data_IF_591733998159
#
_entry.id   IF_591733998159
#
_cell.length_a   1.000
_cell.length_b   1.000
_cell.length_c   1.000
_cell.angle_alpha   90.00
_cell.angle_beta   90.00
_cell.angle_gamma   90.00
#
_symmetry.space_group_name_H-M   'P 1'
#
loop_
_entity.id
_entity.type
_entity.pdbx_description
1 polymer ?
#
# COMPACT_ATOMS: atom_id res chain seq x y z
N UNK A 1 -23.37 -35.24 18.12
CA UNK A 1 -24.09 -34.01 18.00
C UNK A 1 -23.26 -33.16 18.76
N UNK A 2 -22.93 -32.37 18.01
CA UNK A 2 -21.98 -30.91 18.91
C UNK A 2 -22.62 -30.22 19.40
N UNK A 3 -22.40 -29.70 20.59
CA UNK A 3 -23.22 -28.64 21.39
C UNK A 3 -23.05 -27.59 20.71
N UNK A 4 -23.87 -26.53 20.77
CA UNK A 4 -23.22 -25.43 19.75
C UNK A 4 -22.67 -24.56 20.75
N UNK A 5 -21.54 -24.04 20.79
CA UNK A 5 -20.87 -23.16 21.19
C UNK A 5 -21.45 -21.83 21.87
N UNK A 6 -21.59 -21.28 23.36
CA UNK A 6 -22.10 -20.23 23.60
C UNK A 6 -21.69 -19.29 23.03
N UNK A 7 -22.42 -18.51 22.73
CA UNK A 7 -21.85 -17.26 22.08
C UNK A 7 -21.41 -16.26 23.54
N UNK A 8 -20.14 -16.23 23.75
CA UNK A 8 -20.16 -15.77 25.10
C UNK A 8 -19.99 -13.83 24.05
N UNK A 9 -20.78 -13.36 24.96
CA UNK A 9 -21.22 -12.03 24.55
C UNK A 9 -19.70 -11.32 24.64
N UNK A 10 -19.38 -10.60 23.93
CA UNK A 10 -18.20 -9.48 23.77
C UNK A 10 -18.29 -8.62 24.78
N UNK A 11 -17.57 -8.20 26.18
CA UNK A 11 -17.40 -7.38 26.77
C UNK A 11 -17.43 -5.83 26.07
N UNK A 12 -18.12 -5.00 26.80
CA UNK A 12 -19.03 -3.58 26.14
C UNK A 12 -17.94 -3.01 27.10
N UNK A 13 -17.97 -1.27 26.32
CA UNK A 13 -16.91 -0.26 26.89
C UNK A 13 -18.00 0.29 28.20
N UNK A 14 -19.45 0.27 27.84
CA UNK A 14 -20.26 0.22 28.85
C UNK A 14 -20.19 -0.37 30.51
N UNK A 15 -20.07 -1.65 29.89
CA UNK A 15 -19.60 -2.71 31.23
C UNK A 15 -18.46 -2.00 31.86
N UNK A 16 -17.24 -2.01 31.18
CA UNK A 16 -16.22 -1.25 31.86
C UNK A 16 -16.27 0.19 32.71
N UNK A 17 -17.22 1.04 32.19
CA UNK A 17 -18.06 2.37 32.50
C UNK A 17 -18.63 1.79 33.82
N UNK A 18 -19.20 1.09 33.74
CA UNK A 18 -20.29 1.02 34.84
C UNK A 18 -19.24 0.41 36.06
N UNK A 19 -18.42 -1.01 35.40
CA UNK A 19 -17.24 -1.74 37.14
C UNK A 19 -16.30 -0.21 37.21
N UNK A 20 -15.82 0.51 36.29
CA UNK A 20 -15.04 1.56 36.89
C UNK A 20 -15.98 3.18 37.88
N UNK A 21 -17.02 2.76 37.70
CA UNK A 21 -18.02 3.94 37.94
C UNK A 21 -17.47 5.12 37.70
N UNK A 22 -17.45 5.17 36.12
CA UNK A 22 -17.59 6.14 35.75
C UNK A 22 -18.39 6.72 34.36
N UNK A 23 -18.27 8.09 33.51
CA UNK A 23 -19.57 7.54 32.54
C UNK A 23 -18.76 6.93 30.93
N UNK A 24 -19.53 6.61 30.30
CA UNK A 24 -18.65 5.98 29.22
C UNK A 24 -17.86 6.60 27.95
N UNK A 25 -18.15 8.53 28.17
CA UNK A 25 -17.24 9.15 28.07
C UNK A 25 -15.56 9.25 28.71
N UNK A 26 -15.91 8.94 29.66
CA UNK A 26 -14.56 9.02 30.85
C UNK A 26 -14.01 7.74 30.57
N UNK A 27 -14.72 6.50 30.65
CA UNK A 27 -14.07 5.42 30.38
C UNK A 27 -13.24 5.27 28.75
N UNK A 28 -14.08 5.97 27.63
CA UNK A 28 -13.19 5.68 26.69
C UNK A 28 -12.21 6.65 26.45
N UNK A 29 -12.41 8.12 27.12
CA UNK A 29 -11.03 9.41 27.39
C UNK A 29 -9.87 8.29 27.84
N UNK A 30 -10.18 7.58 29.28
CA UNK A 30 -8.70 6.83 29.74
C UNK A 30 -7.99 5.89 28.83
N UNK A 31 -9.03 4.78 28.28
CA UNK A 31 -8.40 4.17 27.32
C UNK A 31 -8.00 4.52 25.92
N UNK A 32 -8.19 5.43 26.00
CA UNK A 32 -7.31 5.98 24.59
C UNK A 32 -6.41 7.58 25.07
N UNK A 33 -6.15 7.23 26.73
CA UNK A 33 -4.96 8.23 26.84
C UNK A 33 -4.90 10.03 27.39
N UNK A 34 -6.68 10.14 26.92
CA UNK A 34 -7.07 11.17 26.53
C UNK A 34 -7.02 11.82 28.22
N UNK A 35 -5.97 12.89 28.79
CA UNK A 35 -6.88 13.85 29.39
C UNK A 35 -7.54 13.09 30.67
N UNK A 36 -7.09 12.69 31.87
CA UNK A 36 -8.02 11.67 32.88
C UNK A 36 -7.16 11.69 34.05
N UNK A 37 -7.71 11.68 35.23
CA UNK A 37 -7.07 11.98 36.50
C UNK A 37 -6.60 10.44 36.52
N UNK A 38 -5.34 10.51 37.12
CA UNK A 38 -4.55 8.65 37.57
C UNK A 38 -5.36 7.97 38.36
N UNK A 39 -6.19 8.14 39.29
CA UNK A 39 -7.03 7.44 40.10
C UNK A 39 -8.00 6.95 38.88
N UNK A 40 -8.83 7.83 38.37
CA UNK A 40 -9.86 7.33 37.14
C UNK A 40 -9.11 5.92 36.30
N UNK A 41 -7.95 6.37 35.61
CA UNK A 41 -7.47 5.69 35.05
C UNK A 41 -6.97 4.70 35.02
N UNK A 42 -6.75 4.63 36.87
CA UNK A 42 -6.19 3.10 36.98
C UNK A 42 -7.32 2.42 37.41
N UNK A 43 -8.82 2.85 37.94
CA UNK A 43 -10.00 2.34 37.73
C UNK A 43 -10.41 1.78 36.59
N UNK A 44 -10.53 2.40 35.78
CA UNK A 44 -10.93 2.29 33.99
C UNK A 44 -10.07 1.11 34.05
N UNK A 45 -8.71 0.72 33.75
CA UNK A 45 -7.94 0.00 33.28
C UNK A 45 -8.33 -1.70 34.06
N UNK A 46 -8.13 -1.33 35.40
CA UNK A 46 -8.33 -2.32 35.93
C UNK A 46 -9.69 -3.16 35.80
N UNK A 47 -11.22 -2.48 36.05
CA UNK A 47 -11.91 -2.82 34.96
C UNK A 47 -12.20 -3.52 34.16
N UNK A 48 -11.91 -2.82 32.71
CA UNK A 48 -11.13 -3.36 31.75
C UNK A 48 -10.72 -4.67 31.66
N UNK A 49 -9.57 -4.51 32.16
CA UNK A 49 -8.88 -6.06 32.36
C UNK A 49 -9.56 -7.24 32.90
N UNK A 50 -10.44 -7.15 34.31
CA UNK A 50 -11.40 -7.86 34.83
C UNK A 50 -12.50 -8.60 34.12
N UNK A 51 -12.61 -8.07 32.99
CA UNK A 51 -13.76 -8.11 32.41
C UNK A 51 -13.23 -8.72 30.75
N UNK A 52 -11.81 -8.63 30.22
CA UNK A 52 -11.10 -8.82 29.16
C UNK A 52 -11.65 -8.06 28.09
N UNK A 53 -12.41 -6.80 28.32
CA UNK A 53 -12.31 -5.42 27.43
C UNK A 53 -11.26 -5.00 26.60
N UNK A 54 -11.12 -5.31 25.18
CA UNK A 54 -10.03 -4.66 24.18
C UNK A 54 -11.21 -3.75 23.87
N UNK A 55 -10.47 -2.43 23.86
CA UNK A 55 -11.10 -1.21 22.79
C UNK A 55 -11.30 -1.92 21.61
N UNK A 56 -12.25 -2.13 20.88
CA UNK A 56 -12.67 -2.25 19.45
C UNK A 56 -12.15 -1.35 18.68
N UNK A 57 -10.96 -1.45 17.36
CA UNK A 57 -10.45 -0.81 17.20
C UNK A 57 -11.13 -0.08 15.77
N UNK A 58 -12.68 -0.80 15.19
CA UNK A 58 -13.48 -0.68 14.33
C UNK A 58 -13.90 0.70 15.10
N UNK A 59 -14.87 0.72 16.06
CA UNK A 59 -15.80 1.44 17.17
C UNK A 59 -14.56 3.06 16.82
N UNK A 60 -13.38 2.80 17.54
CA UNK A 60 -12.41 3.88 17.41
C UNK A 60 -12.12 4.60 15.97
N UNK A 61 -12.22 3.72 14.80
CA UNK A 61 -11.92 4.09 13.91
C UNK A 61 -13.12 4.84 13.19
N UNK A 62 -14.39 4.80 13.42
CA UNK A 62 -15.25 5.29 13.33
C UNK A 62 -15.67 6.66 14.02
N UNK A 63 -15.56 7.12 15.37
CA UNK A 63 -15.22 8.35 16.25
C UNK A 63 -14.26 9.18 15.12
N UNK A 64 -13.15 8.68 15.55
CA UNK A 64 -11.81 9.20 14.74
C UNK A 64 -11.64 9.69 13.15
N UNK A 65 -12.28 9.22 12.81
CA UNK A 65 -12.12 9.33 11.43
C UNK A 65 -10.92 8.65 10.78
N UNK A 66 -10.42 7.57 11.31
CA UNK A 66 -8.79 7.37 10.70
C UNK A 66 -8.89 5.61 11.29
N UNK A 67 -8.19 5.09 10.42
CA UNK A 67 -8.18 3.32 10.79
C UNK A 67 -6.49 3.09 11.23
N UNK A 68 -5.70 4.60 11.52
CA UNK A 68 -4.55 4.06 11.53
C UNK A 68 -4.00 3.24 10.84
N UNK A 69 -4.14 3.07 9.59
CA UNK A 69 -3.71 2.02 8.51
C UNK A 69 -3.57 2.46 7.64
N UNK A 70 -2.20 2.10 6.18
CA UNK A 70 -1.82 2.36 5.24
C UNK A 70 -1.96 1.36 4.39
N UNK A 71 -2.54 1.00 2.93
CA UNK A 71 -2.75 0.01 2.14
C UNK A 71 -1.26 0.10 1.48
N UNK A 72 -0.56 -1.03 0.94
CA UNK A 72 -0.02 -1.42 0.21
C UNK A 72 -0.75 -2.36 -1.14
N UNK A 73 -0.59 -2.18 -2.10
CA UNK A 73 -1.51 -2.47 -3.39
C UNK A 73 -0.47 -2.81 -4.14
N UNK A 74 0.03 -3.47 -4.42
CA UNK A 74 1.03 -4.55 -5.92
C UNK A 74 0.62 -5.70 -6.41
N UNK A 75 1.07 -5.81 -7.98
CA UNK A 75 0.84 -6.72 -8.28
C UNK A 75 0.44 -8.40 -7.65
N UNK A 76 1.52 -8.90 -6.94
CA UNK A 76 2.16 -10.10 -6.68
C UNK A 76 2.68 -10.08 -5.03
N UNK A 77 2.33 -10.63 -4.30
CA UNK A 77 3.27 -10.72 -2.76
C UNK A 77 4.22 -11.52 -2.73
N UNK A 78 4.16 -12.70 -3.64
CA UNK A 78 4.94 -13.32 -3.68
C UNK A 78 6.57 -12.97 -4.55
N UNK A 79 6.00 -11.88 -5.36
CA UNK A 79 7.26 -10.63 -6.34
C UNK A 79 8.57 -10.75 -5.57
N UNK A 80 9.70 -11.21 -5.19
CA UNK A 80 10.60 -10.46 -4.45
C UNK A 80 11.31 -8.67 -4.80
N UNK A 81 10.55 -8.22 -5.57
CA UNK A 81 10.95 -6.47 -5.81
C UNK A 81 9.98 -5.92 -4.61
N UNK A 82 8.50 -6.61 -4.64
CA UNK A 82 7.73 -5.77 -3.84
C UNK A 82 7.80 -6.43 -2.38
N UNK A 83 8.13 -8.06 -1.89
CA UNK A 83 8.79 -8.07 -0.72
C UNK A 83 9.98 -6.83 0.19
N UNK A 84 10.89 -6.56 -0.81
CA UNK A 84 11.71 -5.46 -0.29
C UNK A 84 11.41 -4.11 -0.30
N UNK A 85 9.81 -4.08 -0.54
CA UNK A 85 9.25 -2.60 -0.89
C UNK A 85 8.52 -2.52 0.56
N UNK A 86 8.10 -4.07 0.42
CA UNK A 86 6.89 -4.26 2.12
C UNK A 86 7.81 -3.85 3.16
N UNK A 87 9.29 -4.46 3.33
CA UNK A 87 10.11 -4.04 4.36
C UNK A 87 10.42 -2.70 4.70
N UNK A 88 10.76 -1.68 3.51
CA UNK A 88 11.07 -0.18 4.17
C UNK A 88 9.80 0.04 3.90
N UNK A 89 8.49 0.29 3.43
CA UNK A 89 7.34 0.76 3.79
C UNK A 89 6.88 0.24 5.09
N UNK A 90 6.88 -1.06 5.51
CA UNK A 90 6.16 -1.68 7.11
C UNK A 90 7.39 -0.82 7.70
N UNK A 91 8.61 -0.49 7.87
CA UNK A 91 9.22 -0.16 8.73
C UNK A 91 9.30 1.68 8.86
N UNK A 92 9.00 2.50 7.95
CA UNK A 92 8.75 3.49 7.99
C UNK A 92 7.29 4.08 8.82
N UNK A 93 6.91 3.07 8.13
CA UNK A 93 4.83 3.28 8.33
C UNK A 93 5.09 2.66 10.55
N UNK A 94 5.63 1.79 10.83
CA UNK A 94 5.70 1.41 12.26
C UNK A 94 6.45 2.22 12.59
N UNK A 95 7.44 3.29 12.35
CA UNK A 95 8.23 4.27 13.10
C UNK A 95 8.02 5.04 13.67
N UNK A 96 6.25 5.80 12.58
CA UNK A 96 5.15 6.57 13.01
C UNK A 96 3.62 6.03 13.57
N UNK A 97 4.03 4.84 13.85
CA UNK A 97 2.53 4.40 14.64
C UNK A 97 1.41 4.16 13.38
N UNK A 98 2.02 3.55 12.49
CA UNK A 98 0.90 3.51 11.15
C UNK A 98 1.08 1.76 11.09
N UNK A 99 0.13 1.21 10.87
CA UNK A 99 0.03 -0.37 10.22
C UNK A 99 0.20 -0.41 9.03
N UNK A 100 0.64 -1.48 8.17
CA UNK A 100 0.72 -2.04 6.59
C UNK A 100 0.02 -2.53 6.42
N UNK A 101 -0.96 -2.89 5.52
CA UNK A 101 -2.10 -3.61 4.76
C UNK A 101 -1.72 -3.72 3.74
N UNK A 102 -1.73 -5.28 3.29
CA UNK A 102 -1.24 -5.71 2.05
C UNK A 102 -1.92 -6.38 1.17
N UNK A 103 -2.30 -5.91 -0.09
CA UNK A 103 -3.16 -6.03 -0.75
C UNK A 103 -2.47 -6.80 -2.71
N UNK A 104 -3.19 -7.92 -3.20
CA UNK A 104 -2.46 -8.39 -3.99
C UNK A 104 -3.49 -8.23 -5.13
N UNK A 105 -3.45 -7.46 -6.03
CA UNK A 105 -4.13 -6.74 -7.13
C UNK A 105 -3.89 -7.26 -8.35
N UNK A 106 -2.96 -8.92 -8.63
CA UNK A 106 -3.03 -9.51 -9.81
C UNK A 106 -2.47 -8.61 -11.21
N UNK A 107 -2.07 -7.29 -10.91
CA UNK A 107 -1.84 -6.36 -12.09
C UNK A 107 -3.19 -5.89 -12.68
N UNK A 108 -4.31 -6.98 -12.14
CA UNK A 108 -6.00 -6.69 -12.47
C UNK A 108 -6.04 -5.60 -12.43
N UNK A 109 -7.02 -4.54 -13.58
CA UNK A 109 -7.49 -3.31 -13.39
C UNK A 109 -8.83 -3.37 -12.53
N UNK A 110 -9.03 -4.32 -12.47
CA UNK A 110 -11.04 -4.10 -11.62
C UNK A 110 -10.34 -4.19 -9.93
N UNK A 111 -9.80 -5.19 -9.51
CA UNK A 111 -8.74 -5.25 -8.62
C UNK A 111 -8.19 -4.05 -8.00
N UNK A 112 -7.53 -3.19 -8.64
CA UNK A 112 -6.89 -2.07 -8.48
C UNK A 112 -7.73 -0.79 -8.68
N UNK A 113 -8.96 -0.44 -9.54
CA UNK A 113 -10.01 0.49 -9.09
C UNK A 113 -10.69 -0.25 -8.04
N UNK A 114 -11.02 -1.02 -7.82
CA UNK A 114 -12.00 -1.39 -6.67
C UNK A 114 -11.32 -1.03 -5.67
N UNK A 115 -9.84 -1.37 -5.21
CA UNK A 115 -9.31 -1.23 -3.85
C UNK A 115 -8.88 0.64 -3.67
N UNK A 116 -9.54 1.22 -5.23
CA UNK A 116 -9.27 2.67 -5.01
C UNK A 116 -10.82 3.65 -4.59
N UNK A 117 -11.48 2.95 -5.24
CA UNK A 117 -13.07 3.04 -4.63
C UNK A 117 -13.40 2.89 -3.35
N UNK A 118 -12.44 1.83 -2.27
CA UNK A 118 -12.76 1.07 -1.19
C UNK A 118 -12.38 2.47 -0.30
N UNK A 119 -11.49 3.45 -0.76
CA UNK A 119 -10.61 4.43 -0.07
C UNK A 119 -12.02 4.82 0.65
N UNK A 120 -13.20 5.39 -0.40
CA UNK A 120 -14.38 6.06 -0.04
C UNK A 120 -15.08 5.40 0.74
N UNK A 121 -15.01 3.79 1.41
CA UNK A 121 -15.72 3.30 2.69
C UNK A 121 -14.31 3.50 3.50
N UNK A 122 -13.32 4.14 4.03
CA UNK A 122 -12.65 4.80 4.96
C UNK A 122 -11.87 3.08 5.00
N UNK A 123 -11.98 2.44 4.25
CA UNK A 123 -10.52 1.06 4.88
C UNK A 123 -9.47 1.30 5.42
N UNK A 124 -8.57 2.23 4.74
CA UNK A 124 -7.45 3.20 4.85
C UNK A 124 -7.42 4.34 4.97
N UNK A 125 -6.18 5.05 5.54
CA UNK A 125 -5.99 6.35 5.87
C UNK A 125 -5.52 6.82 4.57
N UNK A 126 -5.05 6.40 3.56
CA UNK A 126 -3.79 6.12 2.49
C UNK A 126 -3.41 4.93 1.85
N UNK A 127 -3.15 5.43 0.73
CA UNK A 127 -3.09 4.28 -0.13
C UNK A 127 -1.71 4.25 -1.33
N UNK A 128 -0.70 3.07 -0.99
CA UNK A 128 0.75 3.18 -2.03
C UNK A 128 0.20 1.71 -2.92
N UNK A 129 -0.10 2.82 -4.60
CA UNK A 129 -0.44 1.54 -5.56
C UNK A 129 0.75 1.18 -6.35
N UNK A 130 0.94 0.37 -7.18
CA UNK A 130 1.80 -0.33 -7.92
C UNK A 130 0.99 -0.83 -9.17
N UNK A 131 0.31 0.54 -9.90
CA UNK A 131 -0.12 -0.29 -11.37
C UNK A 131 0.94 -0.60 -12.59
N UNK A 132 0.68 -2.18 -12.60
CA UNK A 132 1.40 -2.41 -14.58
C UNK A 132 1.23 -1.94 -15.51
N UNK A 133 -0.06 -1.17 -15.49
CA UNK A 133 -1.01 -0.84 -16.36
C UNK A 133 -1.68 0.15 -16.02
N UNK A 134 -1.69 1.43 -16.85
CA UNK A 134 -2.83 2.50 -16.43
C UNK A 134 -3.24 2.40 -17.42
N UNK A 135 -4.60 2.55 -17.01
CA UNK A 135 -5.71 2.95 -17.86
C UNK A 135 -6.58 4.51 -17.47
N UNK A 136 -7.23 4.97 -18.93
CA UNK A 136 -8.02 6.44 -18.06
C UNK A 136 -8.92 6.01 -17.11
N UNK A 137 -9.51 5.14 -16.89
CA UNK A 137 -10.21 4.68 -15.24
C UNK A 137 -9.36 4.41 -14.16
N UNK A 138 -8.55 4.43 -14.41
CA UNK A 138 -7.12 4.74 -13.16
C UNK A 138 -7.09 6.08 -12.76
N UNK A 139 -6.60 6.25 -13.76
CA UNK A 139 -6.94 8.78 -13.82
C UNK A 139 -8.01 8.77 -13.13
N UNK A 140 -8.79 8.63 -13.85
CA UNK A 140 -10.73 8.86 -13.09
C UNK A 140 -10.44 8.47 -11.64
N UNK A 141 -10.27 7.73 -11.27
CA UNK A 141 -10.49 7.48 -10.10
C UNK A 141 -9.16 7.59 -9.21
N UNK A 142 -8.00 8.02 -9.30
CA UNK A 142 -7.30 8.36 -8.88
C UNK A 142 -7.05 10.01 -8.56
N UNK A 143 -7.54 10.94 -9.44
CA UNK A 143 -8.13 12.32 -9.47
C UNK A 143 -9.06 12.23 -8.42
N UNK A 144 -10.12 11.34 -8.08
CA UNK A 144 -11.40 11.57 -6.94
C UNK A 144 -10.84 10.67 -6.21
N UNK A 145 -9.91 10.23 -5.86
CA UNK A 145 -9.72 9.47 -4.53
C UNK A 145 -9.46 10.19 -3.35
N UNK A 146 -10.84 9.21 -1.87
CA UNK A 146 -10.79 10.17 -1.08
C UNK A 146 -9.79 10.28 0.54
N UNK A 147 -8.26 9.51 -0.27
CA UNK A 147 -7.30 9.48 0.22
C UNK A 147 -6.25 9.55 0.08
N UNK A 148 -5.28 10.17 0.66
CA UNK A 148 -4.21 10.46 -0.40
C UNK A 148 -3.93 8.96 -1.04
N UNK A 149 -3.09 9.11 -2.30
CA UNK A 149 -2.70 7.88 -2.78
C UNK A 149 -1.26 8.30 -3.42
N UNK A 150 -0.33 7.60 -3.55
CA UNK A 150 1.29 7.37 -4.08
C UNK A 150 0.87 6.47 -5.46
N UNK A 151 1.75 6.64 -6.26
CA UNK A 151 1.94 5.26 -6.93
C UNK A 151 3.57 5.03 -7.09
N UNK A 152 3.18 3.60 -7.06
CA UNK A 152 5.07 3.65 -7.36
C UNK A 152 4.93 2.92 -8.41
N UNK A 153 5.46 3.92 -9.50
CA UNK A 153 5.42 3.98 -11.08
C UNK A 153 5.34 4.98 -11.49
N UNK A 154 4.87 4.70 -12.87
CA UNK A 154 4.81 5.87 -13.82
C UNK A 154 3.47 5.71 -14.25
N UNK A 155 3.22 7.37 -14.26
CA UNK A 155 1.67 7.81 -14.66
C UNK A 155 1.65 9.36 -15.60
N UNK A 156 0.52 10.02 -16.39
CA UNK A 156 0.56 11.01 -16.71
C UNK A 156 1.10 11.92 -15.34
N UNK A 157 1.85 13.11 -15.93
CA UNK A 157 2.44 14.09 -14.51
C UNK A 157 1.15 14.92 -14.15
N UNK A 158 0.04 15.50 -14.93
CA UNK A 158 -1.05 15.91 -14.65
C UNK A 158 -2.00 15.59 -13.71
N UNK A 159 -1.58 13.73 -13.41
CA UNK A 159 -2.43 13.39 -12.32
C UNK A 159 -2.17 14.17 -10.84
N UNK A 160 -3.13 14.24 -10.18
CA UNK A 160 -3.30 14.41 -9.09
C UNK A 160 -2.94 14.03 -7.92
N UNK A 161 -2.03 13.11 -7.93
CA UNK A 161 -1.36 12.21 -6.63
C UNK A 161 0.61 11.99 -6.99
N UNK A 162 0.67 12.12 -5.48
CA UNK A 162 2.61 11.74 -5.98
C UNK A 162 2.92 10.21 -6.91
N UNK A 163 3.92 10.36 -7.42
CA UNK A 163 4.69 9.53 -7.65
C UNK A 163 6.41 9.00 -7.75
N UNK A 164 6.70 7.48 -6.95
CA UNK A 164 7.72 7.76 -7.15
C UNK A 164 8.30 6.43 -7.63
N UNK A 165 9.49 6.32 -8.45
CA UNK A 165 9.87 5.65 -9.57
C UNK A 165 11.21 5.52 -10.19
N UNK A 166 11.66 4.42 -10.50
CA UNK A 166 13.00 4.68 -11.13
C UNK A 166 12.70 5.06 -12.75
N UNK A 167 13.81 5.89 -13.39
CA UNK A 167 13.55 5.89 -14.61
C UNK A 167 14.23 4.83 -15.52
N UNK A 168 13.35 3.98 -15.80
CA UNK A 168 13.42 2.72 -16.38
C UNK A 168 14.12 2.66 -17.87
N UNK A 169 13.52 3.95 -18.65
CA UNK A 169 13.93 3.88 -20.14
C UNK A 169 15.51 4.88 -20.41
N UNK A 170 15.78 6.08 -19.12
CA UNK A 170 17.36 5.94 -18.78
C UNK A 170 18.16 4.88 -18.63
N UNK A 171 17.50 3.82 -17.43
CA UNK A 171 18.45 2.95 -17.29
C UNK A 171 18.84 1.99 -18.09
N UNK A 172 17.51 1.27 -18.85
CA UNK A 172 18.24 0.75 -19.87
C UNK A 172 19.04 1.08 -20.80
N UNK A 173 18.92 2.35 -21.30
CA UNK A 173 19.74 3.09 -22.23
C UNK A 173 21.33 3.18 -21.55
N UNK A 174 21.26 3.32 -20.15
CA UNK A 174 22.49 3.11 -19.88
C UNK A 174 22.94 1.81 -19.78
N UNK A 175 22.47 0.84 -19.72
CA UNK A 175 22.76 -0.68 -19.49
C UNK A 175 23.49 -0.94 -21.04
N UNK A 176 22.92 -0.88 -22.00
CA UNK A 176 23.17 -0.77 -23.76
C UNK A 176 24.67 -0.30 -23.56
N UNK A 177 24.71 1.12 -23.60
CA UNK A 177 25.83 2.35 -23.49
C UNK A 177 26.83 1.63 -22.43
N UNK A 178 27.01 0.48 -21.46
CA UNK A 178 27.33 0.54 -20.71
C UNK A 178 28.48 -0.72 -21.47
N UNK A 179 27.37 -1.72 -22.39
CA UNK A 179 27.84 -2.58 -23.09
C UNK A 179 28.39 -2.88 -23.97
N UNK A 180 27.98 -1.95 -24.57
CA UNK A 180 28.99 -1.04 -26.06
C UNK A 180 30.68 -0.21 -25.20
N UNK A 181 30.42 0.30 -24.50
CA UNK A 181 31.51 0.30 -24.17
C UNK A 181 32.62 -0.55 -23.85
N UNK A 182 32.46 -1.77 -23.66
CA UNK A 182 33.06 -3.58 -23.05
C UNK A 182 33.26 -3.45 -24.37
N UNK A 183 33.07 -3.09 -25.55
CA UNK A 183 32.89 -3.56 -27.11
C UNK A 183 32.07 -4.45 -27.24
N UNK A 184 31.53 -4.66 -26.61
CA UNK A 184 29.80 -5.45 -27.09
C UNK A 184 29.55 -4.95 -28.95
N UNK A 185 29.24 -5.65 -29.53
CA UNK A 185 28.27 -4.51 -30.57
C UNK A 185 27.13 -5.55 -31.22
N UNK A 186 26.78 -6.76 -30.71
CA UNK A 186 25.05 -7.56 -30.43
C UNK A 186 24.38 -7.85 -29.21
N UNK A 187 23.75 -6.77 -29.11
CA UNK A 187 23.29 -6.34 -27.87
C UNK A 187 21.60 -7.20 -28.13
N UNK A 188 21.53 -8.20 -27.14
CA UNK A 188 19.79 -8.23 -27.04
C UNK A 188 19.23 -7.76 -25.76
N UNK A 189 17.85 -7.64 -25.80
CA UNK A 189 16.78 -7.70 -24.91
C UNK A 189 16.15 -8.37 -24.24
N UNK A 190 16.44 -8.79 -23.15
CA UNK A 190 15.18 -9.96 -22.45
C UNK A 190 14.42 -9.31 -21.65
N UNK A 191 13.12 -9.16 -21.89
CA UNK A 191 12.23 -8.25 -21.05
C UNK A 191 10.87 -8.94 -20.30
N UNK A 192 10.54 -7.62 -19.45
CA UNK A 192 8.42 -8.33 -19.69
C UNK A 192 8.04 -7.88 -20.30
N UNK A 193 6.75 -8.35 -20.40
CA UNK A 193 5.35 -7.95 -20.89
C UNK A 193 5.64 -6.43 -21.27
N UNK A 194 5.42 -6.10 -22.83
CA UNK A 194 5.63 -4.67 -23.65
C UNK A 194 4.42 -3.70 -23.27
N UNK A 195 3.59 -4.71 -22.82
CA UNK A 195 2.31 -3.91 -22.72
C UNK A 195 2.09 -2.99 -20.80
N UNK A 196 2.96 -3.75 -20.41
CA UNK A 196 3.22 -2.94 -18.89
C UNK A 196 4.35 -1.88 -19.34
N UNK A 197 3.77 -0.89 -17.75
CA UNK A 197 4.43 0.77 -18.34
C UNK A 197 6.22 0.47 -17.90
N UNK A 198 6.89 -0.36 -17.30
CA UNK A 198 8.27 -0.74 -17.18
C UNK A 198 8.89 -1.62 -18.27
N UNK A 199 7.74 -2.55 -19.20
CA UNK A 199 8.02 -3.36 -20.26
C UNK A 199 8.52 -2.44 -21.07
N UNK A 200 7.67 -1.78 -21.39
CA UNK A 200 7.59 -0.41 -22.78
C UNK A 200 8.68 0.02 -22.49
N UNK A 201 8.79 0.79 -21.37
CA UNK A 201 9.93 1.99 -20.71
C UNK A 201 11.75 1.42 -21.24
N UNK A 202 11.87 -0.07 -20.59
CA UNK A 202 12.96 -0.62 -20.67
C UNK A 202 12.76 -0.78 -22.32
N UNK A 203 12.16 -1.17 -23.07
CA UNK A 203 11.79 -1.72 -24.69
C UNK A 203 12.86 -0.07 -25.31
N UNK A 204 12.05 0.98 -24.82
CA UNK A 204 12.71 2.05 -25.86
C UNK A 204 13.72 2.94 -25.37
N UNK A 205 14.16 2.35 -23.98
CA UNK A 205 15.57 2.64 -23.40
C UNK A 205 16.56 2.30 -24.24
N UNK A 206 16.45 0.50 -24.06
CA UNK A 206 17.02 -0.29 -25.32
C UNK A 206 17.55 -0.28 -26.81
N UNK A 207 16.59 1.11 -27.11
CA UNK A 207 16.59 0.98 -28.94
C UNK A 207 17.27 2.63 -28.61
N UNK A 208 17.48 3.64 -27.32
CA UNK A 208 17.48 4.67 -27.77
C UNK A 208 19.27 4.60 -27.21
N UNK A 209 19.63 3.03 -26.28
CA UNK A 209 21.12 3.06 -26.34
C UNK A 209 21.79 2.49 -27.27
N UNK A 210 20.99 1.44 -28.53
CA UNK A 210 21.46 1.38 -29.77
C UNK A 210 21.73 2.13 -30.61
N UNK A 211 20.42 2.94 -30.87
CA UNK A 211 20.73 4.41 -31.56
C UNK A 211 22.24 5.46 -31.12
N UNK A 212 21.86 5.78 -29.72
CA UNK A 212 23.35 6.50 -29.32
C UNK A 212 24.82 5.39 -29.68
N UNK A 213 24.47 4.33 -29.92
CA UNK A 213 25.87 3.28 -30.13
C UNK A 213 26.25 3.35 -31.54
N UNK A 214 25.26 3.67 -32.42
CA UNK A 214 25.33 3.50 -33.64
C UNK A 214 25.16 2.11 -33.96
N UNK A 215 24.33 1.38 -33.43
CA UNK A 215 24.36 -0.33 -33.33
C UNK A 215 22.76 -0.69 -33.66
N UNK A 216 22.45 -2.35 -35.19
CA UNK A 216 21.58 -1.94 -35.53
C UNK A 216 20.90 -3.30 -34.42
N UNK A 217 19.49 -3.05 -34.42
CA UNK A 217 18.70 -3.99 -33.69
C UNK A 217 18.99 -5.38 -34.50
N UNK A 218 19.56 -6.61 -33.74
CA UNK A 218 19.48 -7.58 -34.05
C UNK A 218 17.94 -8.42 -33.55
N UNK A 219 16.58 -9.07 -34.36
CA UNK A 219 15.54 -9.02 -33.81
C UNK A 219 15.66 -11.02 -33.28
N UNK A 220 17.04 -11.47 -33.72
CA UNK A 220 17.23 -12.99 -33.22
C UNK A 220 17.62 -13.06 -31.62
N UNK A 221 18.54 -11.87 -31.01
CA UNK A 221 18.98 -11.71 -29.53
C UNK A 221 18.02 -11.65 -28.97
N UNK A 222 16.98 -10.88 -29.34
CA UNK A 222 15.42 -10.68 -28.40
C UNK A 222 14.57 -11.86 -28.05
N UNK A 223 13.84 -11.75 -27.08
CA UNK A 223 12.68 -12.15 -26.92
C UNK A 223 11.75 -12.04 -27.74
N UNK A 224 10.11 -12.74 -28.03
CA UNK A 224 9.26 -11.52 -28.96
C UNK A 224 8.47 -11.06 -28.35
#
# INVERSE_FOLDING_TARGET
MSEPLEEAVAPTLAEVARLANVSVASASRALNGIGTRPETLSQVLAAAERVGYVPNASARSLRSKRTGQIAFAMPDVSNPIYASMVRAIQTTAHRRGWRLVLHSTGADADEELGILRDLRRHFVDGLILVPLNVTEAHLEELARAAAPVVVIGSIPKDTPVDTVGADSRHGAALAVKHLHGLGCTRIGLVNGPVKTTPGAARRLGYLDGLRAAKLDRNDELCEA
#
